data_IF_843929183013
#
_entry.id   IF_843929183013
#
_cell.length_a   1.000
_cell.length_b   1.000
_cell.length_c   1.000
_cell.angle_alpha   90.00
_cell.angle_beta   90.00
_cell.angle_gamma   90.00
#
_symmetry.space_group_name_H-M   'P 1'
#
loop_
_entity.id
_entity.type
_entity.pdbx_description
1 polymer ?
#
# COMPACT_ATOMS: atom_id res chain seq x y z
N UNK A 1 -19.41 -13.56 -17.86
CA UNK A 1 -19.30 -11.98 -17.56
C UNK A 1 -18.75 -11.32 -17.42
N UNK A 2 -18.10 -10.40 -18.34
CA UNK A 2 -17.07 -9.63 -18.47
C UNK A 2 -17.33 -8.51 -19.10
N UNK A 3 -17.93 -7.68 -18.11
CA UNK A 3 -17.81 -6.43 -18.22
C UNK A 3 -16.83 -5.22 -18.59
N UNK A 4 -17.54 -4.50 -19.89
CA UNK A 4 -17.08 -3.56 -20.66
C UNK A 4 -16.53 -2.56 -19.96
N UNK A 5 -14.87 -2.60 -19.43
CA UNK A 5 -13.84 -1.61 -19.31
C UNK A 5 -13.77 -0.72 -20.46
N UNK A 6 -15.49 0.20 -20.84
CA UNK A 6 -15.04 1.28 -21.75
C UNK A 6 -14.53 2.25 -21.16
N UNK A 7 -13.15 2.63 -21.70
CA UNK A 7 -12.68 4.00 -21.24
C UNK A 7 -13.43 5.29 -21.38
N UNK A 8 -14.38 5.88 -20.98
CA UNK A 8 -15.00 7.05 -20.80
C UNK A 8 -13.64 7.98 -21.62
N UNK A 9 -13.47 8.36 -23.22
CA UNK A 9 -12.80 9.45 -24.21
C UNK A 9 -13.93 10.41 -23.82
N UNK A 10 -13.66 11.43 -23.16
CA UNK A 10 -14.38 12.50 -22.63
C UNK A 10 -14.18 13.41 -24.51
N UNK A 11 -15.22 13.51 -24.82
CA UNK A 11 -15.25 14.26 -26.06
C UNK A 11 -14.77 15.91 -25.75
N UNK A 12 -13.57 16.13 -25.99
CA UNK A 12 -13.79 17.78 -26.01
C UNK A 12 -14.50 18.56 -26.88
N UNK A 13 -15.33 18.96 -25.86
CA UNK A 13 -16.48 19.97 -27.01
C UNK A 13 -15.67 21.01 -27.38
N UNK A 14 -15.23 20.76 -29.01
CA UNK A 14 -15.14 21.40 -30.20
C UNK A 14 -16.37 22.48 -29.93
N UNK A 15 -15.94 24.16 -29.05
CA UNK A 15 -17.42 25.16 -29.55
C UNK A 15 -17.21 25.81 -30.91
N UNK A 16 -17.96 25.82 -31.78
CA UNK A 16 -17.79 26.28 -32.79
C UNK A 16 -17.53 27.81 -32.52
N UNK A 17 -16.32 28.57 -33.01
CA UNK A 17 -15.70 29.54 -33.37
C UNK A 17 -16.98 30.73 -34.03
N UNK A 18 -17.95 31.13 -33.76
CA UNK A 18 -18.75 31.83 -34.53
C UNK A 18 -18.08 33.20 -34.44
N UNK A 19 -17.57 33.35 -36.06
CA UNK A 19 -17.16 34.22 -36.97
C UNK A 19 -18.20 35.40 -37.02
N UNK A 20 -17.51 36.43 -36.07
CA UNK A 20 -18.51 37.41 -36.28
C UNK A 20 -18.14 38.45 -37.04
N UNK A 21 -18.70 38.91 -38.07
CA UNK A 21 -18.79 39.92 -38.86
C UNK A 21 -19.34 40.85 -38.68
N UNK A 22 -18.48 42.20 -38.52
CA UNK A 22 -19.10 43.01 -38.16
C UNK A 22 -18.71 44.30 -38.71
N UNK A 23 -20.01 44.43 -39.69
CA UNK A 23 -19.70 45.57 -40.89
C UNK A 23 -19.66 46.61 -39.93
N UNK A 24 -19.07 47.85 -40.21
CA UNK A 24 -19.02 49.34 -39.43
C UNK A 24 -20.32 49.79 -39.91
N UNK A 25 -20.93 50.81 -39.15
CA UNK A 25 -21.26 52.22 -39.64
C UNK A 25 -21.57 52.54 -38.03
N UNK A 26 -20.50 53.90 -37.86
CA UNK A 26 -21.04 55.43 -37.52
C UNK A 26 -22.21 55.36 -36.26
N UNK A 27 -21.78 55.32 -34.94
CA UNK A 27 -22.07 56.69 -34.19
C UNK A 27 -21.32 56.90 -32.85
N UNK A 28 -21.38 58.38 -33.08
CA UNK A 28 -21.56 59.66 -32.52
C UNK A 28 -20.48 59.42 -31.34
N UNK A 29 -19.12 60.33 -31.29
CA UNK A 29 -18.90 60.91 -30.04
C UNK A 29 -19.93 61.78 -29.76
N UNK A 30 -19.83 61.62 -28.09
CA UNK A 30 -20.16 62.32 -27.04
C UNK A 30 -19.27 62.64 -26.29
N UNK A 31 -18.90 63.95 -25.52
CA UNK A 31 -17.95 64.23 -24.56
C UNK A 31 -18.52 64.07 -23.18
N UNK A 32 -17.61 63.47 -22.16
CA UNK A 32 -17.73 63.54 -21.03
C UNK A 32 -19.01 64.36 -19.93
N UNK A 33 -18.77 63.41 -18.73
CA UNK A 33 -18.46 64.59 -17.83
C UNK A 33 -17.57 63.55 -16.65
N UNK A 34 -16.26 64.22 -16.26
CA UNK A 34 -15.49 63.40 -15.93
C UNK A 34 -15.88 63.96 -14.26
N UNK A 35 -16.13 63.19 -13.10
CA UNK A 35 -16.54 63.52 -11.87
C UNK A 35 -15.73 62.81 -10.79
N UNK A 36 -14.52 64.30 -10.57
CA UNK A 36 -13.64 64.00 -9.62
C UNK A 36 -14.61 63.07 -8.05
N UNK A 37 -13.97 62.07 -7.86
CA UNK A 37 -14.37 60.82 -6.60
C UNK A 37 -12.94 61.82 -5.95
N UNK A 38 -12.59 62.53 -5.02
CA UNK A 38 -11.73 62.63 -4.05
C UNK A 38 -11.23 61.18 -3.41
N UNK A 39 -10.19 60.90 -3.48
CA UNK A 39 -9.39 59.78 -1.99
C UNK A 39 -9.39 60.38 -1.50
N UNK A 40 -9.82 60.02 -0.30
CA UNK A 40 -8.61 59.68 0.61
C UNK A 40 -9.04 57.90 1.35
N UNK A 41 -8.64 57.44 1.93
CA UNK A 41 -8.19 56.04 2.74
C UNK A 41 -8.33 54.98 2.17
N UNK A 42 -7.06 54.32 1.27
CA UNK A 42 -6.29 53.10 1.12
C UNK A 42 -4.69 53.18 2.00
N UNK A 43 -4.50 54.34 1.94
CA UNK A 43 -2.98 54.31 2.43
C UNK A 43 -2.79 53.94 4.08
N UNK A 44 -3.84 53.19 4.92
CA UNK A 44 -3.51 53.20 6.42
C UNK A 44 -3.40 51.36 6.14
N UNK A 45 -3.73 50.63 5.10
CA UNK A 45 -3.81 49.54 5.28
C UNK A 45 -2.50 48.68 4.45
N UNK A 46 -1.25 49.38 3.79
CA UNK A 46 -0.41 48.93 3.31
C UNK A 46 0.72 49.57 4.12
N UNK A 47 0.93 50.26 5.26
CA UNK A 47 1.64 50.54 6.55
C UNK A 47 1.70 49.65 8.02
N UNK A 48 0.90 48.82 7.95
CA UNK A 48 0.44 47.92 9.07
C UNK A 48 1.34 46.77 8.53
N UNK A 49 0.99 46.16 7.21
CA UNK A 49 2.10 44.93 6.65
C UNK A 49 3.74 44.44 6.41
N UNK A 50 4.22 46.55 6.85
CA UNK A 50 5.54 46.42 6.24
C UNK A 50 6.10 45.97 7.83
N UNK A 51 5.76 46.39 8.77
CA UNK A 51 6.43 46.53 10.43
C UNK A 51 6.33 45.31 10.94
N UNK A 52 6.23 43.79 10.21
CA UNK A 52 5.89 42.40 10.65
C UNK A 52 7.25 41.66 10.04
N UNK A 53 7.99 41.98 9.38
CA UNK A 53 8.76 41.61 8.24
C UNK A 53 10.70 41.66 9.31
N UNK A 54 10.81 41.95 10.60
CA UNK A 54 12.02 41.91 11.17
C UNK A 54 11.90 41.48 12.89
N UNK A 55 10.95 40.40 12.96
CA UNK A 55 11.21 39.46 13.85
C UNK A 55 11.14 38.59 13.36
N UNK A 56 11.46 37.38 13.85
CA UNK A 56 11.69 35.77 13.79
C UNK A 56 10.73 35.61 14.43
N UNK A 57 9.63 35.29 14.47
CA UNK A 57 8.42 34.44 15.28
C UNK A 57 8.71 33.39 15.43
N UNK A 58 9.12 32.73 16.73
CA UNK A 58 9.24 31.73 17.63
C UNK A 58 7.67 31.06 17.43
N UNK A 59 7.29 30.24 16.83
CA UNK A 59 5.88 29.56 16.12
C UNK A 59 5.67 28.79 17.75
N UNK A 60 5.31 29.26 18.32
CA UNK A 60 4.22 29.27 19.30
C UNK A 60 2.84 28.76 18.83
N UNK A 61 3.17 27.25 18.57
CA UNK A 61 1.43 26.46 18.01
C UNK A 61 0.45 26.99 19.43
N UNK A 62 -0.61 27.31 19.18
CA UNK A 62 -1.94 27.49 19.66
C UNK A 62 -2.82 25.85 20.17
N UNK A 63 -1.96 25.15 21.07
CA UNK A 63 -2.29 24.01 21.48
C UNK A 63 -4.02 23.98 22.16
N UNK A 64 -4.50 24.39 21.54
CA UNK A 64 -5.99 24.23 21.65
C UNK A 64 -7.46 23.84 20.37
N UNK A 65 -6.60 22.95 19.68
CA UNK A 65 -7.41 22.39 18.59
C UNK A 65 -6.95 20.91 18.47
N UNK A 66 -6.49 20.20 19.57
CA UNK A 66 -7.01 18.80 20.06
C UNK A 66 -8.20 18.51 20.55
N UNK A 67 -8.94 17.76 19.89
CA UNK A 67 -10.20 17.02 20.86
C UNK A 67 -9.98 16.76 22.02
N UNK A 68 -10.58 16.90 23.26
CA UNK A 68 -9.84 16.35 24.40
C UNK A 68 -10.44 14.94 25.09
N UNK A 69 -10.62 14.00 24.01
CA UNK A 69 -10.65 12.65 23.63
C UNK A 69 -9.33 12.31 23.24
N UNK A 70 -8.01 13.02 22.74
CA UNK A 70 -6.69 12.27 22.37
C UNK A 70 -5.70 13.01 23.63
N UNK A 71 -5.96 13.84 24.60
CA UNK A 71 -5.10 14.16 25.01
C UNK A 71 -5.31 12.94 26.62
N UNK A 72 -3.93 12.81 26.07
CA UNK A 72 -3.31 11.22 26.91
C UNK A 72 -3.87 11.31 28.52
N UNK A 73 -4.13 10.23 29.11
CA UNK A 73 -4.58 9.89 30.32
C UNK A 73 -2.98 9.49 30.72
N UNK A 74 -3.20 10.54 31.66
CA UNK A 74 -1.55 10.53 32.77
C UNK A 74 -1.32 9.65 32.65
N UNK A 75 0.31 9.90 32.62
CA UNK A 75 0.92 8.83 32.87
C UNK A 75 0.79 8.43 34.48
N UNK A 76 -0.50 8.27 34.96
CA UNK A 76 0.06 7.31 36.40
C UNK A 76 1.16 5.95 35.99
N UNK A 77 2.25 5.98 36.08
CA UNK A 77 2.82 4.95 35.93
C UNK A 77 2.52 4.05 37.60
N UNK A 78 1.83 3.54 36.78
CA UNK A 78 1.21 2.11 38.15
C UNK A 78 2.63 1.20 38.01
N UNK A 79 3.19 1.87 39.34
CA UNK A 79 4.25 0.91 39.71
C UNK A 79 4.12 -0.75 39.55
N UNK A 80 4.77 -1.67 38.99
CA UNK A 80 4.61 -3.08 38.50
C UNK A 80 4.38 -3.19 40.14
N UNK A 81 3.68 -4.39 40.85
CA UNK A 81 3.20 -5.02 42.00
C UNK A 81 4.78 -5.79 42.06
N UNK A 82 5.53 -5.25 42.82
CA UNK A 82 6.71 -6.52 43.32
C UNK A 82 6.29 -7.84 42.74
N UNK A 83 6.73 -8.86 41.74
CA UNK A 83 6.51 -9.92 41.85
C UNK A 83 7.16 -10.62 43.07
N UNK A 84 6.16 -11.39 43.90
CA UNK A 84 6.90 -11.95 45.23
C UNK A 84 7.45 -13.01 44.61
N UNK A 85 8.41 -13.54 44.93
CA UNK A 85 9.81 -15.15 44.56
C UNK A 85 8.70 -15.76 44.82
N UNK A 86 8.03 -16.46 43.41
CA UNK A 86 7.40 -18.06 43.98
C UNK A 86 8.30 -18.93 44.28
N UNK A 87 8.18 -19.50 45.87
CA UNK A 87 9.03 -20.14 46.21
C UNK A 87 9.51 -21.56 45.74
N UNK A 88 9.69 -21.77 44.75
CA UNK A 88 9.91 -23.10 43.96
C UNK A 88 9.77 -24.40 45.03
N UNK A 89 9.21 -24.64 45.40
CA UNK A 89 8.68 -25.96 46.73
C UNK A 89 9.21 -27.02 45.30
N UNK A 90 10.29 -27.54 45.24
CA UNK A 90 11.12 -28.79 44.65
C UNK A 90 10.66 -29.80 45.58
N UNK A 91 9.28 -30.43 45.02
CA UNK A 91 8.74 -31.49 45.46
C UNK A 91 9.99 -32.86 45.51
N UNK A 92 10.78 -33.00 46.27
CA UNK A 92 11.34 -34.21 46.15
C UNK A 92 10.52 -35.03 45.42
N UNK A 93 10.47 -36.28 44.60
CA UNK A 93 9.86 -37.28 44.28
C UNK A 93 10.28 -38.35 44.74
N UNK A 94 10.06 -38.07 45.95
CA UNK A 94 10.12 -39.78 47.03
C UNK A 94 9.93 -40.96 45.95
N UNK A 95 10.90 -42.49 46.00
CA UNK A 95 10.70 -42.81 45.15
C UNK A 95 9.66 -44.16 45.18
N UNK A 96 8.92 -43.96 45.42
CA UNK A 96 7.62 -45.23 45.57
C UNK A 96 8.02 -46.21 44.60
N UNK A 97 8.47 -47.13 45.27
CA UNK A 97 8.56 -48.81 45.04
C UNK A 97 7.22 -49.33 44.74
N UNK A 98 6.60 -50.04 43.95
CA UNK A 98 5.63 -50.81 43.72
C UNK A 98 3.95 -50.86 43.86
N UNK A 99 3.41 -50.56 42.84
CA UNK A 99 3.03 -52.20 43.33
C UNK A 99 1.90 -52.33 41.55
N UNK A 100 2.22 -53.05 40.55
CA UNK A 100 1.44 -53.11 39.01
C UNK A 100 0.09 -54.06 39.95
N UNK A 101 -0.64 -53.29 39.90
CA UNK A 101 -1.94 -54.25 39.87
C UNK A 101 -2.74 -54.06 38.88
N UNK A 102 -3.29 -55.12 38.47
CA UNK A 102 -3.65 -55.47 36.87
C UNK A 102 -4.94 -55.36 37.24
N UNK A 103 -5.37 -54.23 37.06
CA UNK A 103 -6.98 -53.95 36.80
C UNK A 103 -7.46 -53.55 34.98
N UNK A 104 -6.90 -54.47 34.60
CA UNK A 104 -7.44 -55.04 33.48
C UNK A 104 -8.68 -55.42 32.57
N UNK A 105 -10.06 -54.72 33.26
CA UNK A 105 -11.27 -54.95 32.85
C UNK A 105 -11.97 -53.73 33.11
N UNK A 106 -13.03 -53.42 32.25
CA UNK A 106 -13.94 -52.11 32.80
C UNK A 106 -13.79 -51.07 31.87
N UNK A 107 -12.55 -50.58 31.14
CA UNK A 107 -12.74 -49.21 30.03
C UNK A 107 -14.03 -50.36 29.05
N UNK A 108 -14.96 -49.28 29.24
CA UNK A 108 -15.88 -50.21 28.10
C UNK A 108 -16.03 -49.46 26.75
N UNK A 109 -16.02 -49.81 25.68
CA UNK A 109 -15.85 -48.88 24.29
C UNK A 109 -16.13 -47.89 23.78
N UNK A 110 -15.22 -47.09 24.52
CA UNK A 110 -15.22 -45.35 23.68
C UNK A 110 -15.74 -45.74 22.30
N UNK A 111 -16.88 -45.15 22.24
CA UNK A 111 -17.29 -44.84 20.32
C UNK A 111 -16.67 -43.78 19.78
N UNK A 112 -15.80 -44.45 18.86
CA UNK A 112 -14.66 -44.01 18.51
C UNK A 112 -15.29 -42.51 16.81
N UNK A 113 -16.25 -42.10 17.18
CA UNK A 113 -16.72 -41.13 16.46
C UNK A 113 -16.86 -39.43 15.94
N UNK A 114 -16.06 -38.88 17.18
CA UNK A 114 -16.28 -37.46 17.15
C UNK A 114 -15.14 -37.06 16.78
N UNK A 115 -13.70 -37.78 16.64
CA UNK A 115 -12.49 -38.17 15.81
C UNK A 115 -11.97 -37.95 14.72
N UNK A 116 -13.29 -37.83 13.89
CA UNK A 116 -12.91 -37.96 12.38
C UNK A 116 -13.76 -36.56 11.70
N UNK A 117 -14.34 -35.87 12.63
CA UNK A 117 -15.06 -34.36 12.02
C UNK A 117 -13.96 -33.35 12.16
N UNK A 118 -13.06 -33.30 13.52
CA UNK A 118 -12.23 -32.12 13.50
C UNK A 118 -11.21 -31.75 12.22
N UNK A 119 -10.58 -32.91 11.96
CA UNK A 119 -9.71 -33.08 10.94
C UNK A 119 -10.32 -32.63 9.32
N UNK A 120 -11.49 -33.21 9.22
CA UNK A 120 -11.82 -32.74 8.29
C UNK A 120 -12.53 -31.45 8.16
N UNK A 121 -12.59 -30.67 8.98
CA UNK A 121 -12.88 -29.13 8.91
C UNK A 121 -11.88 -28.73 8.70
N UNK A 122 -10.80 -28.63 9.57
CA UNK A 122 -9.54 -28.51 9.33
C UNK A 122 -8.83 -28.46 7.94
N UNK A 123 -8.96 -29.81 6.99
CA UNK A 123 -8.39 -29.81 6.34
C UNK A 123 -9.30 -29.03 4.89
N UNK A 124 -10.72 -28.95 4.67
CA UNK A 124 -11.61 -28.25 4.47
C UNK A 124 -11.06 -26.65 4.37
N UNK A 125 -11.31 -26.22 5.80
CA UNK A 125 -10.57 -24.92 6.05
C UNK A 125 -9.36 -24.52 5.66
N UNK A 126 -8.35 -25.41 5.13
CA UNK A 126 -6.99 -25.38 4.69
C UNK A 126 -7.08 -25.19 3.07
N UNK A 127 -7.96 -26.14 2.45
CA UNK A 127 -8.21 -26.24 1.34
C UNK A 127 -8.59 -24.75 0.88
N UNK A 128 -9.46 -24.70 1.44
CA UNK A 128 -10.44 -22.90 0.75
C UNK A 128 -9.66 -21.61 0.95
N UNK A 129 -8.60 -21.56 2.29
CA UNK A 129 -7.43 -20.43 2.58
C UNK A 129 -6.33 -20.63 1.43
N UNK A 130 -6.07 -22.15 1.04
CA UNK A 130 -5.01 -22.35 -0.14
C UNK A 130 -5.46 -21.96 -1.16
N UNK A 131 -6.85 -22.23 -1.56
CA UNK A 131 -7.78 -21.75 -2.82
C UNK A 131 -6.96 -20.22 -3.08
N UNK A 132 -8.00 -19.17 -2.00
CA UNK A 132 -7.85 -17.81 -1.97
C UNK A 132 -6.42 -17.39 -2.54
N UNK A 133 -5.14 -17.89 -1.50
CA UNK A 133 -4.29 -17.29 -1.70
C UNK A 133 -3.52 -17.79 -2.96
N UNK A 134 -4.28 -18.66 -3.69
CA UNK A 134 -4.03 -19.14 -5.05
C UNK A 134 -4.47 -18.29 -5.74
N UNK A 135 -5.77 -17.68 -6.20
CA UNK A 135 -6.51 -16.72 -6.78
C UNK A 135 -5.53 -15.72 -6.24
N UNK A 136 -5.79 -15.21 -5.27
CA UNK A 136 -4.81 -13.89 -5.44
C UNK A 136 -3.48 -13.66 -5.88
N UNK A 137 -2.28 -14.64 -5.00
CA UNK A 137 -0.92 -14.57 -6.06
C UNK A 137 -1.07 -14.66 -7.38
N UNK A 138 -2.45 -15.65 -7.86
CA UNK A 138 -2.62 -15.47 -9.46
C UNK A 138 -2.95 -14.53 -10.00
N UNK A 139 -4.19 -13.82 -9.33
CA UNK A 139 -4.37 -12.06 -10.31
C UNK A 139 -3.32 -10.97 -9.92
N UNK A 140 -2.45 -11.32 -8.71
CA UNK A 140 -1.51 -10.26 -8.71
C UNK A 140 -0.37 -10.44 -9.47
N UNK A 141 0.02 -11.91 -9.53
CA UNK A 141 0.86 -12.12 -10.86
C UNK A 141 0.38 -11.78 -11.94
N UNK A 142 -0.97 -11.92 -12.74
CA UNK A 142 -1.35 -11.34 -13.90
C UNK A 142 -1.59 -9.99 -14.05
N UNK A 143 -1.51 -8.96 -13.30
CA UNK A 143 -1.34 -7.74 -12.96
C UNK A 143 0.24 -6.88 -13.93
N UNK A 144 1.11 -8.07 -13.35
CA UNK A 144 2.49 -7.74 -13.82
C UNK A 144 2.88 -7.81 -15.62
N UNK A 145 1.75 -8.40 -16.32
CA UNK A 145 1.86 -8.42 -17.55
C UNK A 145 1.73 -6.76 -17.64
N UNK A 146 2.52 -6.65 -19.10
CA UNK A 146 2.84 -5.38 -19.89
C UNK A 146 1.97 -5.35 -20.82
N UNK A 147 1.25 -6.58 -21.24
CA UNK A 147 0.02 -7.37 -22.43
C UNK A 147 -0.80 -8.44 -21.63
N UNK A 148 -1.84 -8.47 -22.09
CA UNK A 148 -2.69 -9.36 -22.09
C UNK A 148 -2.13 -11.25 -22.11
N UNK A 149 -1.37 -11.55 -23.08
CA UNK A 149 -0.87 -12.83 -23.01
C UNK A 149 0.48 -12.67 -21.48
N UNK A 150 1.73 -11.35 -21.83
CA UNK A 150 2.12 -11.51 -20.37
C UNK A 150 1.53 -11.79 -19.06
N UNK A 151 0.61 -11.27 -18.79
CA UNK A 151 -0.26 -11.32 -17.75
C UNK A 151 -0.74 -12.68 -17.41
N UNK A 152 -1.47 -13.34 -18.69
CA UNK A 152 -2.12 -15.12 -18.18
C UNK A 152 -0.44 -16.06 -18.43
N UNK A 153 0.62 -15.47 -18.62
CA UNK A 153 1.88 -16.43 -18.64
C UNK A 153 2.15 -16.06 -16.92
N UNK A 154 2.48 -14.83 -16.47
CA UNK A 154 2.39 -14.60 -14.79
C UNK A 154 1.17 -14.90 -14.16
N UNK A 155 0.13 -15.38 -14.70
CA UNK A 155 -0.44 -16.19 -13.86
C UNK A 155 -0.81 -16.97 -13.88
N UNK A 156 -0.35 -17.53 -14.79
CA UNK A 156 -0.12 -19.13 -14.20
C UNK A 156 1.12 -19.60 -13.96
N UNK A 157 2.25 -18.81 -14.14
CA UNK A 157 3.28 -19.15 -12.90
C UNK A 157 3.00 -19.15 -11.72
N UNK A 158 2.60 -17.57 -11.21
CA UNK A 158 1.84 -17.64 -9.65
C UNK A 158 1.01 -18.51 -9.24
N UNK A 159 0.22 -18.93 -9.80
CA UNK A 159 -0.77 -20.35 -9.23
C UNK A 159 -0.11 -21.79 -9.23
N UNK A 160 0.95 -21.80 -10.32
CA UNK A 160 2.35 -22.86 -10.49
C UNK A 160 3.17 -22.72 -9.02
N UNK A 161 3.88 -21.45 -8.89
CA UNK A 161 4.41 -20.86 -7.61
C UNK A 161 3.48 -21.51 -6.48
N UNK A 162 2.16 -21.63 -6.07
CA UNK A 162 1.79 -21.52 -4.95
C UNK A 162 1.33 -23.36 -4.51
N UNK A 163 0.56 -23.84 -5.95
CA UNK A 163 1.02 -25.37 -5.88
C UNK A 163 1.98 -25.93 -5.20
N UNK A 164 3.24 -25.63 -6.08
CA UNK A 164 4.54 -25.89 -5.74
C UNK A 164 5.15 -25.62 -3.95
N UNK A 165 4.79 -25.10 -3.25
CA UNK A 165 4.68 -24.70 -1.99
C UNK A 165 3.95 -25.32 -0.92
N UNK A 166 2.69 -25.55 -1.83
CA UNK A 166 1.66 -26.46 -1.08
C UNK A 166 2.05 -27.92 -0.72
N UNK A 167 2.52 -28.25 -2.07
CA UNK A 167 2.79 -30.29 -2.46
C UNK A 167 4.56 -30.35 -2.06
N UNK A 168 5.38 -29.14 -1.80
CA UNK A 168 6.86 -29.56 -1.50
C UNK A 168 6.94 -30.07 0.22
N UNK A 169 6.50 -29.28 1.06
CA UNK A 169 7.22 -29.72 2.81
C UNK A 169 6.72 -31.34 2.60
N UNK A 170 5.18 -31.74 2.04
CA UNK A 170 5.37 -33.48 1.88
C UNK A 170 6.39 -33.98 1.51
N UNK A 171 6.64 -33.70 0.47
CA UNK A 171 7.36 -34.51 -0.57
C UNK A 171 9.04 -34.15 0.33
N UNK A 172 9.11 -33.36 0.39
CA UNK A 172 10.79 -33.08 1.13
C UNK A 172 11.04 -33.81 2.50
N UNK A 173 9.48 -33.51 3.11
CA UNK A 173 9.36 -34.78 4.76
C UNK A 173 9.80 -36.66 4.17
N UNK A 174 9.16 -36.60 3.23
CA UNK A 174 9.25 -38.19 2.66
C UNK A 174 10.67 -38.35 2.31
N UNK A 175 11.07 -37.30 1.83
CA UNK A 175 13.25 -37.82 1.49
C UNK A 175 13.67 -37.55 2.54
N UNK A 176 13.31 -36.64 3.36
CA UNK A 176 13.87 -36.70 4.57
C UNK A 176 14.18 -37.78 5.32
N UNK A 177 12.90 -38.36 5.46
CA UNK A 177 12.39 -39.92 6.61
C UNK A 177 12.93 -41.01 5.29
N UNK A 178 13.56 -40.60 4.15
CA UNK A 178 13.97 -41.54 3.35
C UNK A 178 15.51 -41.73 3.23
N UNK A 179 15.61 -40.92 4.26
CA UNK A 179 17.21 -40.94 4.73
C UNK A 179 18.29 -40.03 2.87
N UNK A 180 17.39 -39.27 2.04
CA UNK A 180 17.81 -38.93 0.70
C UNK A 180 18.38 -37.14 1.42
N UNK A 181 18.74 -37.27 2.09
CA UNK A 181 19.32 -36.35 3.13
C UNK A 181 19.41 -34.49 1.98
N UNK A 182 20.15 -34.92 0.82
CA UNK A 182 20.45 -33.81 -0.11
C UNK A 182 19.45 -33.54 -1.28
N UNK A 183 18.64 -33.97 -1.17
CA UNK A 183 17.05 -34.20 -2.31
C UNK A 183 16.25 -33.45 -1.46
N UNK A 184 16.09 -33.81 -0.24
CA UNK A 184 15.61 -32.75 0.89
C UNK A 184 15.79 -31.68 1.35
N UNK A 185 16.80 -31.42 1.09
CA UNK A 185 17.27 -30.11 1.37
C UNK A 185 17.19 -29.01 -0.25
N UNK A 186 17.00 -29.74 -1.18
CA UNK A 186 16.61 -28.98 -2.46
C UNK A 186 15.39 -28.65 -1.89
N UNK A 187 14.37 -29.48 -1.83
CA UNK A 187 13.20 -29.67 -1.62
C UNK A 187 12.44 -28.66 -0.77
N UNK A 188 13.60 -28.70 0.49
CA UNK A 188 13.30 -26.96 1.46
C UNK A 188 13.94 -26.10 0.82
N UNK A 189 15.12 -26.29 0.21
CA UNK A 189 15.37 -24.88 -0.46
C UNK A 189 14.27 -24.55 -1.39
N UNK A 190 13.87 -24.80 -2.52
CA UNK A 190 12.75 -24.27 -3.56
C UNK A 190 11.55 -24.46 -2.74
N UNK A 191 11.07 -25.37 -1.86
CA UNK A 191 10.14 -24.56 -0.59
C UNK A 191 10.08 -23.31 -0.37
N UNK A 192 11.51 -22.72 0.07
CA UNK A 192 11.26 -21.58 0.99
C UNK A 192 11.54 -20.36 -0.06
N UNK A 193 11.87 -20.67 -1.46
CA UNK A 193 11.55 -19.56 -1.91
C UNK A 193 10.58 -19.34 -2.78
N UNK A 194 9.62 -20.61 -2.96
CA UNK A 194 8.54 -20.30 -3.62
C UNK A 194 7.63 -19.98 -2.47
N UNK A 195 7.44 -19.66 -1.15
CA UNK A 195 6.82 -19.21 -0.02
C UNK A 195 7.13 -17.82 -0.22
N UNK A 196 8.54 -17.68 0.12
CA UNK A 196 8.84 -16.14 -0.42
C UNK A 196 8.02 -15.12 -1.05
N UNK A 197 7.75 -15.89 -2.59
CA UNK A 197 7.27 -15.27 -3.65
C UNK A 197 6.02 -14.98 -3.35
N UNK A 198 5.25 -16.35 -2.65
CA UNK A 198 3.56 -16.07 -2.35
C UNK A 198 3.54 -15.22 -1.32
N UNK A 199 4.01 -14.97 -0.40
CA UNK A 199 4.47 -14.22 0.38
C UNK A 199 4.30 -12.83 0.08
N UNK A 200 5.57 -12.37 -0.65
CA UNK A 200 5.56 -11.47 -1.46
C UNK A 200 4.38 -10.49 -2.65
N UNK A 201 3.80 -11.78 -2.83
CA UNK A 201 2.74 -11.94 -4.04
C UNK A 201 1.65 -11.16 -3.06
N UNK A 202 1.13 -11.78 -2.23
CA UNK A 202 0.07 -11.61 -0.97
C UNK A 202 0.38 -10.01 -0.41
N UNK A 203 1.82 -9.63 -0.36
CA UNK A 203 1.93 -8.38 0.50
C UNK A 203 1.43 -7.38 -0.86
N UNK A 204 1.58 -7.70 -2.23
CA UNK A 204 1.57 -6.48 -2.96
C UNK A 204 0.54 -6.29 -3.77
N UNK A 205 -0.72 -7.75 -3.28
CA UNK A 205 -2.05 -7.51 -3.29
C UNK A 205 -2.19 -6.90 -2.43
N UNK A 206 -2.47 -7.04 -1.23
CA UNK A 206 -3.02 -6.39 0.20
C UNK A 206 -2.27 -4.55 0.42
N UNK A 207 -1.32 -4.71 -0.63
CA UNK A 207 -1.07 -3.32 -0.74
C UNK A 207 -1.14 -2.20 -1.53
N UNK A 208 -1.98 -2.98 -2.67
CA UNK A 208 -2.42 -2.44 -4.13
C UNK A 208 -4.14 -2.25 -3.14
N UNK A 209 -4.54 -3.46 -2.88
CA UNK A 209 -5.63 -2.79 -2.43
C UNK A 209 -6.29 -1.50 -1.17
N UNK A 210 -5.23 -1.76 -0.08
CA UNK A 210 -5.17 -0.47 0.39
C UNK A 210 -4.81 0.47 0.36
N UNK A 211 -3.52 0.48 -0.75
CA UNK A 211 -3.89 2.41 -1.41
C UNK A 211 -5.19 2.50 -2.59
N UNK A 212 -5.51 1.43 -2.83
CA UNK A 212 -6.71 1.37 -4.04
C UNK A 212 -7.69 2.34 -3.38
N UNK A 213 -7.85 1.85 -1.71
CA UNK A 213 -8.73 1.97 -0.96
C UNK A 213 -8.72 3.58 -0.18
N UNK A 214 -7.72 3.41 0.08
CA UNK A 214 -6.86 4.69 0.49
C UNK A 214 -6.60 6.10 -0.83
N UNK A 215 -6.62 5.58 -1.84
CA UNK A 215 -6.57 6.27 -2.79
C UNK A 215 -8.10 6.65 -3.55
N UNK A 216 -8.91 5.89 -3.07
CA UNK A 216 -10.65 5.85 -3.20
C UNK A 216 -10.92 6.85 -2.27
N UNK A 217 -10.49 6.79 -1.01
CA UNK A 217 -11.02 8.19 0.09
C UNK A 217 -10.42 9.05 -0.16
N UNK A 218 -8.89 9.63 -0.86
CA UNK A 218 -8.34 10.43 -0.69
C UNK A 218 -8.52 10.97 -2.45
N UNK A 219 -9.09 10.51 -3.72
CA UNK A 219 -9.94 11.04 -4.54
C UNK A 219 -11.14 11.71 -4.88
N UNK A 220 -11.50 11.06 -2.95
CA UNK A 220 -12.50 12.34 -2.44
C UNK A 220 -11.41 13.44 -1.84
N UNK A 221 -10.80 14.11 -2.95
CA UNK A 221 -10.30 15.41 -3.53
C UNK A 221 -10.10 15.43 -2.05
N UNK A 222 -8.66 15.08 -1.47
CA UNK A 222 -8.23 15.72 0.00
C UNK A 222 -8.54 17.23 -0.50
N UNK A 223 -9.10 18.01 0.99
CA UNK A 223 -9.56 19.20 0.64
C UNK A 223 -8.44 20.19 0.36
N UNK A 224 -6.96 20.18 0.59
CA UNK A 224 -5.98 20.32 -0.13
C UNK A 224 -5.95 20.36 -1.64
N UNK A 225 -5.89 19.23 -1.76
CA UNK A 225 -5.75 18.93 -3.08
C UNK A 225 -6.84 19.71 -4.27
N UNK A 226 -8.30 19.27 -3.89
CA UNK A 226 -8.99 20.59 -4.12
C UNK A 226 -9.26 21.74 -4.36
N UNK A 227 -8.48 22.22 -3.49
CA UNK A 227 -8.40 23.57 -3.20
C UNK A 227 -6.98 24.67 -3.77
N UNK A 228 -5.72 23.42 -3.63
CA UNK A 228 -5.25 23.59 -4.61
C UNK A 228 -5.45 24.15 -6.38
N UNK A 229 -6.16 22.46 -6.82
CA UNK A 229 -6.32 22.90 -7.96
C UNK A 229 -7.49 23.87 -8.56
N UNK A 230 -8.15 24.07 -7.53
CA UNK A 230 -9.71 25.69 -7.48
C UNK A 230 -8.28 26.66 -7.73
N UNK A 231 -7.87 26.99 -6.64
CA UNK A 231 -7.01 28.05 -6.78
C UNK A 231 -5.76 28.38 -8.11
N UNK A 232 -5.31 26.83 -8.66
CA UNK A 232 -4.89 26.80 -10.02
C UNK A 232 -5.83 27.19 -11.35
N UNK A 233 -6.95 26.64 -11.19
CA UNK A 233 -7.83 26.93 -12.44
C UNK A 233 -8.47 28.48 -11.90
N UNK A 234 -8.14 29.18 -11.13
CA UNK A 234 -8.86 30.81 -11.07
C UNK A 234 -7.36 31.09 -11.42
N UNK A 235 -6.17 31.26 -11.09
CA UNK A 235 -5.05 31.92 -11.22
C UNK A 235 -5.21 31.90 -12.67
N UNK A 236 -5.47 30.70 -13.39
CA UNK A 236 -5.28 30.36 -14.80
C UNK A 236 -6.57 31.61 -15.34
N UNK A 237 -7.51 31.22 -14.68
CA UNK A 237 -8.57 31.90 -15.76
C UNK A 237 -8.53 33.51 -15.40
N UNK A 238 -8.09 33.88 -14.41
CA UNK A 238 -7.57 35.20 -14.46
C UNK A 238 -6.28 35.96 -15.78
N UNK A 239 -5.11 34.90 -15.54
CA UNK A 239 -4.42 35.18 -16.38
C UNK A 239 -5.14 35.19 -17.86
N UNK A 240 -5.87 34.33 -18.42
CA UNK A 240 -6.58 34.59 -19.74
C UNK A 240 -7.33 35.84 -20.16
N UNK A 241 -7.74 36.51 -18.81
CA UNK A 241 -8.39 37.64 -18.44
C UNK A 241 -7.15 38.97 -19.13
N UNK A 242 -6.35 38.91 -18.25
CA UNK A 242 -5.28 39.94 -18.05
C UNK A 242 -4.40 40.32 -19.72
N UNK A 243 -3.86 38.31 -19.64
CA UNK A 243 -3.40 38.31 -20.86
C UNK A 243 -4.25 38.53 -22.72
N UNK A 244 -5.50 38.34 -22.89
CA UNK A 244 -5.77 38.81 -24.10
C UNK A 244 -5.39 40.25 -24.86
N UNK A 245 -5.47 41.25 -24.47
CA UNK A 245 -4.37 42.24 -24.80
C UNK A 245 -3.27 42.48 -25.37
N UNK A 246 -2.58 40.68 -24.88
CA UNK A 246 -0.98 41.05 -25.29
C UNK A 246 -0.24 40.59 -24.10
N UNK A 247 0.97 40.61 -24.00
CA UNK A 247 1.90 40.25 -22.81
C UNK A 247 2.62 41.53 -22.25
N UNK A 248 1.45 42.19 -21.28
CA UNK A 248 2.14 43.03 -20.24
C UNK A 248 2.35 42.96 -19.68
N UNK A 249 3.51 44.37 -18.87
CA UNK A 249 3.97 44.06 -17.33
C UNK A 249 3.05 42.50 -16.18
N UNK A 250 1.37 42.84 -16.33
CA UNK A 250 0.97 42.23 -15.42
C UNK A 250 0.48 40.93 -16.14
N UNK A 251 0.31 40.73 -17.18
CA UNK A 251 0.37 39.03 -17.85
C UNK A 251 2.06 38.48 -17.11
N UNK A 252 2.84 38.94 -17.35
CA UNK A 252 4.22 38.26 -16.68
C UNK A 252 3.87 37.93 -14.95
N UNK A 253 3.56 38.78 -14.47
CA UNK A 253 3.05 38.48 -13.38
C UNK A 253 1.75 37.49 -12.68
N UNK A 254 0.62 37.42 -13.64
CA UNK A 254 0.18 36.28 -13.81
C UNK A 254 0.69 35.10 -14.41
N UNK A 255 1.57 34.94 -15.08
CA UNK A 255 2.01 33.87 -15.66
C UNK A 255 3.50 33.25 -14.54
N UNK A 256 3.96 34.23 -13.41
CA UNK A 256 4.76 33.78 -12.63
C UNK A 256 3.30 33.40 -10.90
N UNK A 257 2.81 33.71 -11.02
CA UNK A 257 1.42 33.22 -10.24
C UNK A 257 0.66 31.94 -10.12
N UNK A 258 0.50 32.06 -11.25
CA UNK A 258 0.32 30.57 -12.10
C UNK A 258 1.18 29.48 -11.61
N UNK A 259 2.51 29.32 -12.25
CA UNK A 259 3.44 28.62 -12.42
C UNK A 259 4.32 28.40 -10.35
N UNK A 260 3.58 29.68 -9.51
CA UNK A 260 3.63 29.63 -8.39
C UNK A 260 2.75 28.20 -7.42
N UNK A 261 1.35 28.40 -8.47
CA UNK A 261 0.24 27.75 -7.77
C UNK A 261 0.66 26.32 -8.48
N UNK A 262 1.16 26.08 -9.76
CA UNK A 262 1.66 24.59 -10.27
C UNK A 262 2.35 24.26 -9.02
N UNK A 263 3.07 24.94 -8.36
CA UNK A 263 4.90 24.27 -7.75
C UNK A 263 3.70 24.10 -6.37
N UNK A 264 2.67 24.33 -5.88
CA UNK A 264 2.10 24.37 -4.64
C UNK A 264 1.24 22.97 -4.99
N UNK A 265 0.64 23.27 -6.36
CA UNK A 265 -0.13 21.65 -6.17
C UNK A 265 1.20 20.67 -6.59
N UNK A 266 1.90 20.55 -7.50
CA UNK A 266 3.07 19.62 -7.41
C UNK A 266 3.75 18.96 -6.35
N UNK A 267 3.66 20.09 -5.17
CA UNK A 267 4.55 19.87 -3.49
C UNK A 267 3.04 19.10 -3.18
N UNK A 268 1.51 19.35 -2.82
CA UNK A 268 1.08 18.93 -2.28
C UNK A 268 0.42 17.64 -2.90
N UNK A 269 0.49 17.00 -4.16
CA UNK A 269 0.59 15.67 -5.02
C UNK A 269 1.76 14.94 -4.35
N UNK A 270 2.75 15.24 -4.53
CA UNK A 270 3.95 15.00 -3.70
C UNK A 270 4.23 14.33 -2.48
N UNK A 271 3.16 15.22 -1.52
CA UNK A 271 3.18 15.10 -0.18
C UNK A 271 2.47 13.68 -0.03
N UNK A 272 1.47 14.06 -0.65
CA UNK A 272 0.22 12.30 -0.88
C UNK A 272 1.04 11.08 -1.04
N UNK A 273 1.56 11.74 -2.97
CA UNK A 273 2.47 10.62 -3.24
C UNK A 273 3.41 9.88 -2.05
N UNK A 274 4.41 10.27 -1.12
CA UNK A 274 4.93 9.88 -0.16
C UNK A 274 4.04 9.25 1.08
N UNK A 275 3.03 9.77 0.80
CA UNK A 275 1.82 9.25 2.27
C UNK A 275 1.42 8.05 2.00
N UNK A 276 1.67 7.32 0.49
CA UNK A 276 0.68 6.74 -0.34
C UNK A 276 1.65 5.54 -0.80
N UNK A 277 2.61 5.48 -0.13
CA UNK A 277 3.90 3.98 -0.47
C UNK A 277 3.43 3.36 1.17
N UNK A 278 2.14 2.75 1.73
CA UNK A 278 2.27 2.13 2.82
C UNK A 278 3.15 0.70 2.63
N UNK A 279 3.10 0.41 1.56
CA UNK A 279 3.54 -1.09 1.37
C UNK A 279 5.46 -1.20 1.15
N UNK A 280 5.90 -0.16 1.49
CA UNK A 280 7.45 0.11 1.26
C UNK A 280 7.30 0.19 3.10
N UNK A 281 6.72 1.44 4.22
CA UNK A 281 7.65 1.76 5.12
C UNK A 281 6.98 0.59 5.65
N UNK A 282 5.22 -0.96 5.70
CA UNK A 282 5.22 -1.67 6.70
C UNK A 282 6.44 -3.08 6.37
N UNK A 283 6.22 -2.78 4.83
CA UNK A 283 7.76 -4.37 5.08
C UNK A 283 9.24 -3.42 5.01
N UNK A 284 9.82 -2.34 5.21
CA UNK A 284 10.40 -2.09 6.24
C UNK A 284 10.28 -2.55 7.70
N UNK A 285 9.16 -2.27 8.16
CA UNK A 285 8.62 -2.24 9.56
C UNK A 285 8.57 -3.53 9.84
N UNK A 286 8.04 -4.33 8.85
CA UNK A 286 8.08 -5.95 9.23
C UNK A 286 9.53 -6.50 9.32
N UNK A 287 10.59 -6.83 8.32
CA UNK A 287 11.81 -6.94 8.08
C UNK A 287 12.61 -6.40 9.26
N UNK A 288 12.20 -4.70 9.63
CA UNK A 288 13.25 -4.31 10.79
C UNK A 288 12.84 -5.19 12.32
N UNK A 289 11.67 -4.92 12.21
CA UNK A 289 11.54 -5.81 13.75
C UNK A 289 11.41 -7.08 13.55
N UNK A 290 11.49 -7.88 12.43
CA UNK A 290 11.86 -9.60 12.74
C UNK A 290 13.17 -9.50 12.62
N UNK A 291 14.40 -8.49 12.16
CA UNK A 291 15.62 -8.42 12.41
C UNK A 291 15.80 -7.82 13.44
N UNK A 292 15.15 -7.63 14.48
CA UNK A 292 15.24 -6.99 16.31
C UNK A 292 16.28 -5.76 15.52
N UNK A 293 15.88 -4.97 14.31
CA UNK A 293 16.64 -3.72 14.12
C UNK A 293 18.06 -4.07 13.33
N UNK A 294 18.50 -5.35 13.54
CA UNK A 294 19.57 -5.16 12.27
C UNK A 294 19.51 -5.07 11.12
N UNK A 295 18.45 -4.96 10.43
CA UNK A 295 18.47 -4.64 9.11
C UNK A 295 17.81 -3.88 8.85
N UNK A 296 18.10 -2.23 7.86
CA UNK A 296 17.40 -1.33 7.58
C UNK A 296 17.15 -1.26 6.06
N UNK A 297 16.20 -2.15 5.50
CA UNK A 297 16.42 -2.14 3.88
C UNK A 297 15.97 -0.93 3.58
N UNK A 298 16.49 -0.59 2.33
CA UNK A 298 15.89 0.82 1.55
C UNK A 298 15.09 0.29 0.50
N UNK A 299 13.87 1.36 0.18
CA UNK A 299 12.95 1.23 -0.22
C UNK A 299 13.12 0.03 -1.51
N UNK A 300 14.46 0.65 -2.32
CA UNK A 300 14.79 -0.02 -3.72
C UNK A 300 14.91 -1.36 -3.09
N UNK A 301 15.05 -1.85 -2.16
CA UNK A 301 15.62 -3.40 -2.14
C UNK A 301 14.64 -4.33 -1.98
N UNK A 302 13.48 -3.96 -1.77
CA UNK A 302 12.24 -4.14 -2.01
C UNK A 302 11.89 -5.08 -3.50
N UNK A 303 12.07 -3.59 -4.47
CA UNK A 303 11.71 -4.02 -5.94
C UNK A 303 13.10 -4.54 -6.57
N UNK A 304 14.09 -4.76 -6.13
CA UNK A 304 15.42 -5.41 -6.31
C UNK A 304 15.13 -7.21 -5.99
N UNK A 305 14.85 -7.05 -5.00
CA UNK A 305 14.02 -8.26 -4.22
C UNK A 305 13.14 -8.93 -5.53
N UNK A 306 12.29 -8.64 -5.67
CA UNK A 306 10.93 -9.25 -6.44
C UNK A 306 11.44 -8.98 -8.16
N UNK A 307 12.17 -8.63 -8.42
CA UNK A 307 12.75 -8.86 -9.80
C UNK A 307 13.96 -10.46 -9.90
N UNK A 308 14.34 -10.21 -8.67
CA UNK A 308 15.13 -11.18 -8.63
C UNK A 308 14.40 -13.00 -8.76
N UNK A 309 13.34 -12.92 -7.16
CA UNK A 309 12.37 -13.73 -7.29
C UNK A 309 11.32 -14.05 -8.51
N UNK A 310 10.87 -12.49 -9.09
CA UNK A 310 10.60 -13.34 -11.00
C UNK A 310 11.24 -14.14 -11.98
N UNK A 311 12.62 -13.69 -11.75
CA UNK A 311 13.66 -14.23 -12.72
C UNK A 311 14.33 -15.80 -12.26
N UNK A 312 14.22 -15.86 -11.10
CA UNK A 312 14.52 -17.62 -10.40
C UNK A 312 13.58 -18.47 -10.69
N UNK A 313 12.34 -17.70 -10.59
CA UNK A 313 10.97 -19.05 -10.31
C UNK A 313 11.05 -19.65 -11.68
N UNK A 314 11.53 -19.02 -13.09
CA UNK A 314 10.91 -20.43 -13.81
C UNK A 314 12.29 -21.66 -14.25
N UNK A 315 13.56 -20.89 -13.71
CA UNK A 315 14.88 -21.72 -13.88
C UNK A 315 14.36 -22.65 -12.38
N UNK A 316 13.90 -22.45 -11.34
CA UNK A 316 13.46 -23.25 -9.99
C UNK A 316 12.64 -24.66 -10.69
N UNK A 317 11.59 -23.96 -11.83
CA UNK A 317 10.66 -24.66 -11.85
C UNK A 317 11.34 -25.69 -13.44
N UNK A 318 12.60 -25.65 -14.16
CA UNK A 318 13.27 -26.41 -14.68
C UNK A 318 13.85 -27.60 -13.72
N UNK A 319 14.37 -27.05 -12.47
CA UNK A 319 15.52 -28.26 -11.81
C UNK A 319 14.04 -28.90 -11.01
N UNK A 320 13.00 -28.78 -10.89
CA UNK A 320 12.05 -29.71 -9.92
C UNK A 320 11.11 -30.92 -11.04
N UNK A 321 11.39 -30.10 -12.15
CA UNK A 321 10.45 -31.25 -13.24
C UNK A 321 12.16 -32.18 -13.77
N UNK A 322 13.21 -32.02 -13.39
CA UNK A 322 14.45 -32.73 -13.73
C UNK A 322 14.64 -33.89 -12.81
N UNK A 323 14.22 -33.26 -11.46
CA UNK A 323 14.67 -33.99 -10.07
C UNK A 323 13.11 -34.93 -10.13
N UNK A 324 11.86 -34.65 -10.84
CA UNK A 324 10.51 -35.28 -10.45
C UNK A 324 10.65 -36.53 -11.68
N UNK A 325 11.18 -36.41 -12.70
CA UNK A 325 11.43 -37.26 -13.22
C UNK A 325 12.69 -38.35 -13.34
N UNK A 326 13.52 -38.08 -12.61
CA UNK A 326 14.72 -39.02 -11.91
C UNK A 326 14.08 -39.55 -11.02
N UNK A 327 13.12 -39.52 -10.30
CA UNK A 327 12.32 -40.24 -9.13
C UNK A 327 11.11 -41.13 -9.67
N UNK A 328 10.81 -40.86 -10.72
CA UNK A 328 9.72 -41.94 -11.53
C UNK A 328 10.30 -42.95 -12.05
N UNK A 329 11.87 -43.24 -12.46
CA UNK A 329 12.43 -44.08 -13.21
C UNK A 329 13.20 -44.81 -12.35
N UNK A 330 12.76 -44.64 -11.08
CA UNK A 330 13.40 -45.87 -10.00
C UNK A 330 12.72 -46.55 -9.03
N UNK A 331 10.69 -46.53 -9.72
CA UNK A 331 9.89 -47.08 -9.46
C UNK A 331 9.61 -47.74 -10.54
#
# INVERSE_FOLDING_TARGET
MADETSAFVIPLHQVPRKRKDKAGADRATAPRPRKKRKAPAVAAAAAAAATAAAAEPEIQFPESLIPPEFLAADGAMAEPPAAQPLAVTVRQSEPVAATQTVAAALIGPATPSHHRLAPAILSTAALTLGAVGITINGWFARSLGSSDVAGWLFLAVGVAADLVALVLPSCAAGLWRSRQRSTALVGWTVWLLTFIFAVAASIGFTSTNITDVKLSRASRVTPAIASAQATLSDAMAARDRECKGGVGKFCRERETAVAERRQMLDSAMASVEAAADPQTEAAIKLVSWGSRGLLNPAPEDFAMLRLILLALLPQIGGILLMVGQRSRSRV
#
